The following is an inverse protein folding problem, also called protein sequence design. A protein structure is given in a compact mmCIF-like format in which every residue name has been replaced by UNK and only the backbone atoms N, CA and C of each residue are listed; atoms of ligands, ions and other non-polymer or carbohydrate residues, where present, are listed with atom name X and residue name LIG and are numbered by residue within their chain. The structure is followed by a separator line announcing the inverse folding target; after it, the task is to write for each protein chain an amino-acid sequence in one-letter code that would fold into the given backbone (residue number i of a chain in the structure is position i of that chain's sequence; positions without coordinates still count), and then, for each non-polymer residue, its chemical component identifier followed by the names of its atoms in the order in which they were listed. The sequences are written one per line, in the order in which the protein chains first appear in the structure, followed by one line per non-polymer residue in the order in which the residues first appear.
data_IF_308260144325
#
_entry.id   IF_308260144325
#
_cell.length_a   1.000
_cell.length_b   1.000
_cell.length_c   1.000
_cell.angle_alpha   90.00
_cell.angle_beta   90.00
_cell.angle_gamma   90.00
#
_symmetry.space_group_name_H-M   'P 1'
#
loop_
_entity.id
_entity.type
_entity.pdbx_description
1 polymer ?
#
# COMPACT_ATOMS: atom_id res chain seq x y z
N UNK A 1 -3.30 0.59 -0.10
CA UNK A 1 -3.33 -0.58 0.55
C UNK A 1 -1.85 -1.00 -0.17
N UNK A 2 -0.78 -0.87 0.81
CA UNK A 2 0.85 -1.59 0.96
C UNK A 2 0.06 -3.22 0.85
N UNK A 3 0.07 -4.07 -0.42
CA UNK A 3 0.15 -5.73 -0.10
C UNK A 3 2.14 -6.04 -0.59
N UNK A 4 2.53 -6.71 0.28
CA UNK A 4 4.17 -7.00 -0.34
C UNK A 4 3.75 -7.77 -1.76
N UNK A 5 5.02 -7.60 -2.53
CA UNK A 5 5.46 -8.18 -3.57
C UNK A 5 4.81 -7.21 -4.73
N UNK A 6 3.10 -6.86 -4.37
CA UNK A 6 2.03 -6.56 -5.50
C UNK A 6 2.40 -5.21 -5.42
N UNK A 7 2.32 -4.16 -5.03
CA UNK A 7 2.25 -2.81 -4.29
C UNK A 7 3.49 -2.06 -3.94
N UNK A 8 4.34 -2.67 -3.05
CA UNK A 8 5.41 -2.16 -2.51
C UNK A 8 7.11 -2.35 -3.17
N UNK A 9 7.14 -2.63 -4.59
CA UNK A 9 8.09 -2.17 -5.61
C UNK A 9 8.20 -0.77 -5.26
N UNK A 10 9.45 -0.64 -4.84
CA UNK A 10 9.94 0.82 -4.76
C UNK A 10 9.93 2.12 -6.25
N UNK A 11 9.91 1.43 -7.29
CA UNK A 11 9.99 2.28 -8.27
C UNK A 11 8.15 2.40 -8.66
N UNK A 12 7.46 1.20 -7.93
CA UNK A 12 6.14 1.30 -8.50
C UNK A 12 5.76 2.24 -7.31
N UNK A 13 5.87 2.63 -5.95
CA UNK A 13 5.47 3.69 -4.95
C UNK A 13 6.47 5.02 -5.80
N UNK A 14 7.63 4.97 -6.25
CA UNK A 14 8.49 6.15 -6.64
C UNK A 14 7.14 6.79 -7.46
N UNK A 15 6.88 5.88 -8.88
CA UNK A 15 5.85 6.56 -10.09
C UNK A 15 4.71 6.88 -9.44
N UNK A 16 4.26 6.31 -8.68
CA UNK A 16 2.43 6.85 -7.89
C UNK A 16 2.57 8.23 -7.14
N UNK A 17 4.30 8.14 -6.33
CA UNK A 17 4.26 9.31 -5.19
C UNK A 17 4.62 10.45 -6.53
N UNK A 18 5.38 10.64 -7.80
CA UNK A 18 5.47 11.48 -8.85
C UNK A 18 4.25 11.76 -9.63
N UNK A 19 3.55 10.89 -9.59
CA UNK A 19 2.17 11.35 -10.30
C UNK A 19 0.88 12.00 -9.44
N UNK A 20 0.76 11.53 -7.82
CA UNK A 20 0.65 12.73 -7.07
C UNK A 20 0.92 13.59 -6.62
N UNK A 21 2.30 14.15 -6.37
CA UNK A 21 2.78 15.37 -6.23
C UNK A 21 2.52 16.30 -7.42
N UNK A 22 2.29 16.03 -8.77
CA UNK A 22 1.53 17.11 -9.66
C UNK A 22 0.15 17.78 -8.94
N UNK A 23 -0.68 17.19 -8.17
CA UNK A 23 -1.76 17.57 -8.04
C UNK A 23 -1.60 18.12 -6.68
N UNK A 24 -2.13 19.76 -7.01
CA UNK A 24 -2.12 20.64 -5.97
C UNK A 24 -3.11 20.83 -4.81
N UNK A 25 -4.20 19.56 -5.17
CA UNK A 25 -5.33 19.92 -4.07
C UNK A 25 -5.22 17.95 -3.11
N UNK A 26 -4.26 17.52 -3.50
CA UNK A 26 -3.68 16.62 -2.64
C UNK A 26 -3.29 16.94 -0.93
N UNK A 27 -3.73 16.98 0.19
CA UNK A 27 -3.48 17.42 1.25
C UNK A 27 -2.36 15.91 2.22
N UNK A 28 -2.70 15.00 1.82
CA UNK A 28 -2.09 13.84 2.43
C UNK A 28 -1.96 12.41 1.64
N UNK A 29 -1.35 11.53 2.54
CA UNK A 29 -1.76 9.95 1.74
C UNK A 29 -1.38 9.42 3.03
N UNK A 30 -2.25 8.61 2.83
CA UNK A 30 -2.44 7.15 4.24
C UNK A 30 -1.88 5.74 3.57
N UNK A 31 -0.80 5.34 3.45
CA UNK A 31 -0.11 4.55 3.49
C UNK A 31 -0.85 3.10 4.56
N UNK A 32 -1.74 2.78 4.35
CA UNK A 32 -2.25 1.33 5.00
C UNK A 32 -1.98 -0.07 4.59
N UNK A 33 -1.44 -0.74 5.46
CA UNK A 33 -0.94 -2.10 5.06
C UNK A 33 -1.94 -3.00 4.97
N UNK A 34 -1.73 -4.06 3.91
CA UNK A 34 -2.81 -4.97 4.08
C UNK A 34 -3.28 -5.79 4.98
N UNK A 35 -4.48 -5.77 5.18
CA UNK A 35 -4.90 -6.88 6.17
C UNK A 35 -5.44 -7.60 5.65
N UNK A 36 -5.89 -9.13 6.02
CA UNK A 36 -6.60 -10.51 6.04
C UNK A 36 -8.07 -10.41 6.22
N UNK A 37 -8.48 -9.01 6.19
CA UNK A 37 -10.03 -8.99 6.36
C UNK A 37 -10.54 -9.34 5.37
N UNK A 38 -12.16 -10.30 5.28
CA UNK A 38 -13.13 -11.13 4.37
C UNK A 38 -12.39 -12.46 3.93
N UNK A 39 -11.15 -13.18 4.36
CA UNK A 39 -11.03 -14.38 3.49
C UNK A 39 -12.13 -15.14 3.68
N UNK A 40 -12.93 -15.20 5.35
CA UNK A 40 -13.78 -15.61 5.69
C UNK A 40 -15.14 -16.17 4.75
N UNK A 41 -15.35 -14.67 4.12
CA UNK A 41 -16.18 -14.40 3.00
C UNK A 41 -15.94 -15.29 1.63
N UNK A 42 -14.39 -14.95 1.35
CA UNK A 42 -14.45 -16.23 -0.10
C UNK A 42 -14.31 -17.51 -0.05
N UNK A 43 -14.21 -17.94 1.65
CA UNK A 43 -14.68 -19.24 2.33
C UNK A 43 -15.98 -19.70 1.92
N UNK A 44 -16.82 -18.39 2.49
CA UNK A 44 -17.83 -19.42 2.42
C UNK A 44 -18.64 -18.99 0.73
N UNK A 45 -18.20 -18.88 -0.25
CA UNK A 45 -18.65 -18.55 -1.34
C UNK A 45 -17.87 -19.93 -2.26
N UNK A 46 -17.47 -20.19 -2.10
CA UNK A 46 -16.04 -21.31 -2.27
C UNK A 46 -15.31 -20.92 -3.45
N UNK A 47 -14.74 -19.29 -3.35
CA UNK A 47 -14.01 -18.82 -3.75
C UNK A 47 -12.87 -19.29 -3.66
N UNK A 48 -11.67 -19.27 -4.22
CA UNK A 48 -10.36 -19.44 -4.41
C UNK A 48 -9.73 -17.61 -4.09
N UNK A 49 -9.39 -17.75 -2.36
CA UNK A 49 -9.07 -16.45 -2.38
C UNK A 49 -7.35 -16.13 -2.47
N UNK A 50 -6.78 -15.28 -3.93
CA UNK A 50 -5.52 -15.51 -4.05
C UNK A 50 -4.31 -14.65 -3.39
N UNK A 51 -4.74 -13.92 -2.03
CA UNK A 51 -3.97 -13.83 -1.05
C UNK A 51 -4.25 -14.54 0.32
N UNK A 52 -4.50 -15.43 -0.18
CA UNK A 52 -4.48 -16.01 1.26
C UNK A 52 -2.38 -16.70 1.52
N UNK A 53 -2.69 -16.16 3.37
CA UNK A 53 -1.09 -16.59 3.35
C UNK A 53 -0.41 -15.38 3.61
N UNK A 54 -0.53 -14.34 2.75
CA UNK A 54 -0.13 -13.13 3.10
C UNK A 54 -0.19 -12.33 3.68
N UNK A 55 0.94 -12.42 4.89
CA UNK A 55 1.16 -10.99 5.81
C UNK A 55 1.43 -10.07 5.29
N UNK A 56 0.48 -9.03 6.69
CA UNK A 56 1.12 -7.50 6.56
C UNK A 56 2.05 -7.08 5.73
N UNK A 57 2.87 -6.29 5.39
CA UNK A 57 4.17 -5.69 5.36
C UNK A 57 4.94 -5.12 7.19
N UNK A 58 6.04 -5.47 6.53
CA UNK A 58 6.61 -5.27 8.20
C UNK A 58 6.98 -3.34 8.30
N UNK A 59 6.77 -3.00 9.79
CA UNK A 59 7.02 -1.62 9.68
C UNK A 59 8.41 -0.85 9.10
N UNK A 60 9.55 -1.51 8.57
CA UNK A 60 10.48 -0.89 7.96
C UNK A 60 9.85 -0.80 6.30
N UNK A 61 9.09 -1.65 5.77
CA UNK A 61 8.61 -1.40 4.59
C UNK A 61 7.21 -0.17 4.55
N UNK A 62 6.46 -0.33 5.29
CA UNK A 62 5.51 0.73 5.76
C UNK A 62 6.65 2.29 5.97
N UNK A 63 7.36 2.39 6.50
CA UNK A 63 8.26 3.94 6.89
C UNK A 63 8.64 3.85 5.29
N UNK A 64 9.66 2.91 4.89
CA UNK A 64 10.29 3.29 3.63
C UNK A 64 9.57 3.94 2.47
N UNK A 65 8.18 3.38 2.47
CA UNK A 65 6.94 3.69 1.49
C UNK A 65 6.51 4.97 1.96
N UNK A 66 6.46 5.60 3.19
CA UNK A 66 5.89 6.85 3.73
C UNK A 66 7.33 7.82 3.35
N UNK A 67 8.58 7.54 3.58
CA UNK A 67 9.55 8.12 3.42
C UNK A 67 9.78 8.32 1.80
N UNK A 68 9.12 7.46 0.85
CA UNK A 68 9.75 7.86 -0.35
C UNK A 68 7.96 9.12 -1.08
N UNK A 69 6.86 8.91 -0.59
CA UNK A 69 6.15 10.24 -0.48
C UNK A 69 6.76 11.42 0.08
N UNK A 70 7.12 11.24 1.48
CA UNK A 70 7.40 12.57 1.90
C UNK A 70 8.73 13.29 1.18
N UNK A 71 9.35 12.55 0.47
CA UNK A 71 11.03 13.27 0.37
C UNK A 71 10.33 13.99 -1.25
N UNK A 72 9.09 13.63 -1.71
CA UNK A 72 8.13 14.51 -2.75
C UNK A 72 7.78 15.90 -2.21
N UNK A 73 7.44 16.03 -1.08
CA UNK A 73 6.64 16.83 -0.40
C UNK A 73 5.56 16.59 0.03
N UNK A 74 4.96 15.61 -0.18
CA UNK A 74 3.77 14.93 0.36
C UNK A 74 3.86 14.34 1.96
N UNK A 75 2.51 15.02 2.45
CA UNK A 75 2.46 14.70 4.32
C UNK A 75 1.99 13.35 3.57
N UNK A 76 2.56 12.03 4.18
CA UNK A 76 2.37 10.37 4.43
C UNK A 76 2.28 9.74 5.99
N UNK A 77 1.32 9.34 6.06
CA UNK A 77 1.64 8.36 7.36
C UNK A 77 1.35 7.01 7.28
#
# INVERSE_FOLDING_TARGET
MLVPWLTDAVDNVDAVAEIVARWPNVSRVEVLPFRQMGEDKWNRLAIPYPLHGVHPPDAAVLERVRDQFRTRGLTAF
#
